data_IF_967119722450
#
_entry.id   IF_967119722450
#
_cell.length_a   1.000
_cell.length_b   1.000
_cell.length_c   1.000
_cell.angle_alpha   90.00
_cell.angle_beta   90.00
_cell.angle_gamma   90.00
#
_symmetry.space_group_name_H-M   'P 1'
#
loop_
_entity.id
_entity.type
_entity.pdbx_description
1 polymer ?
#
# COMPACT_ATOMS: atom_id res chain seq x y z
N UNK A 1 -6.84 12.03 -47.44
CA UNK A 1 -5.98 11.41 -46.23
C UNK A 1 -5.20 10.51 -46.64
N UNK A 2 -4.01 10.25 -46.98
CA UNK A 2 -3.45 9.05 -48.17
C UNK A 2 -2.90 8.60 -47.17
N UNK A 3 -2.64 7.08 -46.87
CA UNK A 3 -1.96 6.11 -46.13
C UNK A 3 -0.58 6.21 -45.84
N UNK A 4 0.05 6.81 -47.06
CA UNK A 4 1.64 6.99 -47.01
C UNK A 4 1.78 8.31 -46.02
N UNK A 5 0.74 9.46 -45.66
CA UNK A 5 1.15 10.20 -44.55
C UNK A 5 1.01 9.56 -43.16
N UNK A 6 0.38 8.80 -42.94
CA UNK A 6 -0.09 7.89 -41.74
C UNK A 6 1.35 6.92 -41.40
N UNK A 7 1.78 6.42 -42.41
CA UNK A 7 2.67 5.54 -42.51
C UNK A 7 4.39 6.54 -42.06
N UNK A 8 4.50 7.66 -42.47
CA UNK A 8 5.62 8.61 -41.93
C UNK A 8 5.13 8.88 -40.85
N UNK A 9 4.45 9.08 -40.09
CA UNK A 9 3.90 9.56 -38.89
C UNK A 9 4.38 8.37 -37.59
N UNK A 10 3.87 7.28 -38.14
CA UNK A 10 4.37 6.27 -37.61
C UNK A 10 5.51 5.62 -37.10
N UNK A 11 6.35 5.74 -38.48
CA UNK A 11 7.68 5.74 -38.41
C UNK A 11 8.79 6.84 -37.86
N UNK A 12 8.09 7.88 -38.38
CA UNK A 12 8.89 9.16 -36.92
C UNK A 12 8.52 8.97 -35.26
N UNK A 13 6.93 8.70 -34.76
CA UNK A 13 7.45 7.87 -33.78
C UNK A 13 8.33 6.74 -33.10
N UNK A 14 8.77 6.21 -33.97
CA UNK A 14 9.50 4.79 -33.58
C UNK A 14 10.37 5.23 -33.47
N UNK A 15 11.13 6.26 -34.14
CA UNK A 15 12.88 6.59 -33.83
C UNK A 15 12.61 7.47 -32.30
N UNK A 16 11.85 7.86 -31.40
CA UNK A 16 12.09 8.68 -30.74
C UNK A 16 11.89 8.12 -29.02
N UNK A 17 11.89 6.87 -29.14
CA UNK A 17 11.37 6.12 -27.33
C UNK A 17 13.10 4.98 -27.44
N UNK A 18 13.61 5.59 -27.22
CA UNK A 18 14.54 4.84 -26.15
C UNK A 18 14.86 5.76 -24.81
N UNK A 19 13.95 4.89 -24.13
CA UNK A 19 13.78 4.47 -22.52
C UNK A 19 13.68 3.50 -22.33
N UNK A 20 15.48 2.89 -22.09
CA UNK A 20 15.84 1.96 -21.06
C UNK A 20 15.77 2.10 -19.60
N UNK A 21 14.68 1.72 -19.10
CA UNK A 21 14.96 1.57 -17.45
C UNK A 21 14.73 0.38 -17.09
N UNK A 22 15.93 0.05 -16.59
CA UNK A 22 16.41 -1.29 -15.85
C UNK A 22 15.51 -1.47 -14.98
N UNK A 23 14.78 -2.89 -15.08
CA UNK A 23 14.67 -3.87 -13.69
C UNK A 23 14.78 -3.59 -11.76
N UNK A 24 13.37 -3.40 -11.74
CA UNK A 24 13.08 -3.18 -10.52
C UNK A 24 12.69 -3.82 -9.86
N UNK A 25 12.84 -5.13 -9.22
CA UNK A 25 11.66 -5.89 -9.03
C UNK A 25 11.36 -6.03 -7.58
N UNK A 26 10.18 -5.41 -7.37
CA UNK A 26 9.48 -5.41 -5.93
C UNK A 26 9.00 -6.47 -5.58
N UNK A 27 8.74 -8.10 -5.58
CA UNK A 27 8.09 -8.87 -4.46
C UNK A 27 6.68 -9.10 -4.85
N UNK A 28 5.83 -10.01 -5.75
CA UNK A 28 4.52 -10.32 -4.91
C UNK A 28 4.52 -11.10 -3.56
N UNK A 29 3.48 -10.48 -2.47
CA UNK A 29 3.43 -11.30 -1.28
C UNK A 29 2.75 -12.51 -1.71
N UNK A 30 2.73 -13.25 -1.97
CA UNK A 30 1.82 -14.41 -2.32
C UNK A 30 1.54 -14.96 -0.58
N UNK A 31 0.11 -14.38 -0.47
CA UNK A 31 -0.85 -15.17 0.59
C UNK A 31 -1.28 -16.48 0.50
N UNK A 32 -0.94 -17.35 0.72
CA UNK A 32 -1.50 -18.73 0.81
C UNK A 32 -2.52 -18.61 2.00
N UNK A 33 -3.52 -18.42 1.27
CA UNK A 33 -5.18 -18.98 1.43
C UNK A 33 -5.01 -20.57 1.86
N UNK A 34 -5.04 -21.38 3.10
CA UNK A 34 -5.07 -22.58 3.73
C UNK A 34 -6.58 -22.60 3.24
N UNK A 35 -7.46 -22.80 2.77
CA UNK A 35 -8.53 -23.94 3.18
C UNK A 35 -8.20 -24.60 3.92
N UNK A 36 -8.54 -25.34 4.97
CA UNK A 36 -8.77 -26.01 6.31
C UNK A 36 -10.15 -27.18 5.62
N UNK A 37 -10.47 -28.43 5.01
CA UNK A 37 -11.37 -29.10 4.74
C UNK A 37 -11.01 -30.12 5.94
N UNK A 38 -11.93 -29.94 6.79
CA UNK A 38 -12.30 -31.32 7.79
C UNK A 38 -12.92 -32.33 7.50
N UNK A 39 -11.93 -33.49 6.58
CA UNK A 39 -12.62 -34.86 5.93
C UNK A 39 -12.87 -35.77 7.89
N UNK A 40 -13.97 -35.92 7.98
CA UNK A 40 -13.93 -37.34 8.83
C UNK A 40 -14.22 -38.33 8.69
N UNK A 41 -13.71 -39.24 8.08
CA UNK A 41 -14.18 -40.47 7.44
C UNK A 41 -14.06 -41.69 8.85
N UNK A 42 -15.60 -41.82 9.20
CA UNK A 42 -15.61 -43.21 10.14
C UNK A 42 -15.40 -43.87 9.21
N UNK A 43 -14.69 -45.31 9.99
CA UNK A 43 -14.69 -46.65 9.28
C UNK A 43 -14.56 -47.65 11.24
N UNK A 44 -15.86 -48.19 10.98
CA UNK A 44 -15.96 -48.70 11.89
C UNK A 44 -15.28 -50.26 11.36
N UNK A 45 -14.33 -51.02 11.89
CA UNK A 45 -14.01 -52.43 11.60
C UNK A 45 -13.84 -53.05 12.88
N UNK A 46 -14.32 -54.35 13.01
CA UNK A 46 -13.88 -55.22 14.11
C UNK A 46 -13.74 -56.63 13.82
N UNK A 47 -12.26 -56.92 13.93
CA UNK A 47 -12.09 -58.37 14.09
C UNK A 47 -11.10 -59.00 15.60
N UNK A 48 -11.74 -59.94 16.53
CA UNK A 48 -10.84 -60.63 16.91
C UNK A 48 -9.93 -61.34 16.13
N UNK A 49 -8.78 -61.54 16.25
CA UNK A 49 -8.32 -63.17 16.87
C UNK A 49 -6.49 -62.90 16.93
N UNK A 50 -6.52 -64.08 18.13
CA UNK A 50 -4.90 -64.61 18.19
C UNK A 50 -3.73 -63.97 18.57
N UNK A 51 -3.69 -64.39 20.32
CA UNK A 51 -1.74 -63.82 21.07
C UNK A 51 -1.40 -64.97 20.05
N UNK A 52 -0.02 -64.28 20.15
CA UNK A 52 0.82 -64.82 19.17
C UNK A 52 2.51 -64.23 20.04
N UNK A 53 3.57 -64.47 21.14
CA UNK A 53 4.41 -63.30 22.11
C UNK A 53 5.15 -63.29 21.17
N UNK A 54 5.67 -62.11 20.35
CA UNK A 54 6.95 -61.47 20.65
C UNK A 54 7.28 -60.27 20.80
N UNK A 55 7.93 -60.33 21.94
CA UNK A 55 7.80 -59.41 23.24
C UNK A 55 8.72 -58.11 22.62
N UNK A 56 8.54 -57.49 21.34
CA UNK A 56 8.85 -55.94 21.05
C UNK A 56 7.96 -55.61 21.47
N UNK A 57 8.71 -54.52 22.62
CA UNK A 57 7.95 -53.07 23.60
C UNK A 57 8.24 -52.08 22.00
N UNK A 58 6.68 -52.13 21.62
CA UNK A 58 6.33 -51.27 21.24
C UNK A 58 6.75 -49.87 21.28
N UNK A 59 7.56 -49.49 20.80
CA UNK A 59 8.39 -48.17 21.04
C UNK A 59 7.47 -47.10 20.12
N UNK A 60 6.85 -45.89 21.24
CA UNK A 60 6.23 -45.02 20.85
C UNK A 60 6.87 -43.97 19.70
N UNK A 61 8.07 -44.42 19.50
CA UNK A 61 8.72 -43.55 18.44
C UNK A 61 9.21 -44.37 17.33
N UNK A 62 9.61 -43.37 16.30
CA UNK A 62 10.62 -43.95 14.93
C UNK A 62 11.74 -43.62 15.21
N UNK A 63 13.23 -44.06 14.88
CA UNK A 63 14.59 -44.06 15.12
C UNK A 63 14.59 -43.59 13.17
N UNK A 64 15.54 -42.38 13.40
CA UNK A 64 16.00 -41.95 12.41
C UNK A 64 16.98 -43.03 11.80
N UNK A 65 17.55 -42.46 10.14
CA UNK A 65 18.65 -43.49 10.00
C UNK A 65 19.94 -43.33 10.99
N UNK A 66 20.44 -41.87 11.42
CA UNK A 66 21.02 -41.66 12.12
C UNK A 66 21.01 -43.06 13.69
N UNK A 67 20.02 -43.28 14.11
CA UNK A 67 20.31 -44.43 15.10
C UNK A 67 19.89 -43.32 16.13
N UNK A 68 19.89 -42.58 16.10
CA UNK A 68 20.26 -41.36 17.51
C UNK A 68 18.53 -40.63 17.81
N UNK A 69 18.17 -40.37 16.27
CA UNK A 69 17.26 -39.18 16.61
C UNK A 69 15.66 -39.99 16.93
N UNK A 70 15.05 -39.59 17.41
CA UNK A 70 13.87 -40.29 18.05
C UNK A 70 12.22 -39.36 17.58
N UNK A 71 11.55 -39.86 16.78
CA UNK A 71 10.09 -39.02 16.37
C UNK A 71 9.05 -39.57 16.89
N UNK A 72 8.58 -39.42 17.88
CA UNK A 72 7.69 -39.84 18.85
C UNK A 72 6.16 -39.66 17.75
N UNK A 73 5.56 -41.27 18.28
CA UNK A 73 3.89 -41.21 17.32
C UNK A 73 3.50 -40.55 17.59
N UNK A 74 3.32 -40.15 18.92
CA UNK A 74 2.03 -39.76 19.63
C UNK A 74 2.36 -37.75 19.86
N UNK A 75 1.98 -37.07 20.10
CA UNK A 75 2.48 -35.57 20.36
C UNK A 75 2.49 -35.49 21.66
N UNK A 76 3.14 -34.98 22.48
CA UNK A 76 4.02 -34.95 23.40
C UNK A 76 2.48 -34.17 24.34
N UNK A 77 2.30 -35.48 25.20
CA UNK A 77 1.04 -35.26 26.05
C UNK A 77 0.95 -33.86 27.21
N UNK A 78 1.88 -33.05 27.41
CA UNK A 78 1.98 -31.83 28.13
C UNK A 78 2.26 -30.72 26.54
N UNK A 79 1.54 -29.47 26.57
CA UNK A 79 2.02 -28.30 26.09
C UNK A 79 3.04 -28.04 26.36
N UNK A 80 4.21 -28.39 26.42
CA UNK A 80 5.04 -27.53 26.55
C UNK A 80 5.56 -25.98 26.71
N UNK A 81 5.91 -25.49 28.12
CA UNK A 81 6.29 -23.95 27.86
C UNK A 81 6.45 -23.06 26.63
N UNK A 82 6.06 -22.32 26.23
CA UNK A 82 6.25 -21.84 25.02
C UNK A 82 7.42 -20.81 25.02
N UNK A 83 8.23 -21.09 24.42
CA UNK A 83 9.79 -20.15 25.02
C UNK A 83 9.69 -18.96 25.43
N UNK A 84 10.63 -18.67 26.20
CA UNK A 84 10.29 -17.12 26.98
C UNK A 84 10.33 -16.01 25.86
N UNK A 85 10.96 -16.40 24.78
CA UNK A 85 11.24 -15.76 23.55
C UNK A 85 10.17 -16.39 22.61
N UNK A 86 9.90 -15.82 21.55
CA UNK A 86 7.70 -15.64 21.20
C UNK A 86 6.32 -15.68 21.63
N UNK A 87 6.72 -14.88 22.70
CA UNK A 87 5.60 -14.21 23.49
C UNK A 87 4.82 -13.18 22.61
N UNK A 88 3.65 -13.29 21.56
CA UNK A 88 2.94 -12.23 20.59
C UNK A 88 2.09 -11.90 22.31
N UNK A 89 2.88 -10.57 22.49
CA UNK A 89 2.24 -9.95 23.81
C UNK A 89 0.90 -8.73 23.36
N UNK A 90 1.35 -8.03 21.66
CA UNK A 90 0.74 -7.06 21.47
C UNK A 90 -0.28 -7.85 20.23
N UNK A 91 -1.76 -8.00 20.35
CA UNK A 91 -2.57 -8.22 19.45
C UNK A 91 -2.26 -7.31 18.28
N UNK A 92 -2.63 -7.55 17.08
CA UNK A 92 -2.71 -6.63 16.28
C UNK A 92 -4.06 -5.66 16.19
N UNK A 93 -3.58 -4.71 16.02
CA UNK A 93 -5.11 -3.83 15.83
C UNK A 93 -4.07 -2.31 16.12
N UNK A 94 -5.58 -1.23 15.76
CA UNK A 94 -5.45 -0.26 16.35
C UNK A 94 -5.85 0.47 17.58
N UNK A 95 -4.35 1.52 18.22
CA UNK A 95 -3.72 1.48 18.93
C UNK A 95 -4.28 3.18 19.57
N UNK A 96 -4.40 3.11 20.93
CA UNK A 96 -4.57 4.89 21.45
C UNK A 96 -6.13 4.88 20.65
N UNK A 97 -5.74 6.51 20.49
CA UNK A 97 -7.00 7.47 19.96
C UNK A 97 -7.53 6.57 18.92
N UNK A 98 -6.90 6.15 17.82
CA UNK A 98 -7.43 5.39 16.65
C UNK A 98 -7.86 4.23 16.89
N UNK A 99 -8.72 4.01 18.26
CA UNK A 99 -9.26 1.66 18.34
C UNK A 99 -10.70 2.59 18.36
N UNK A 100 -10.75 4.22 18.99
CA UNK A 100 -12.47 4.66 19.08
C UNK A 100 -12.66 5.53 17.18
N UNK A 101 -11.97 5.84 16.70
CA UNK A 101 -12.37 6.56 15.53
C UNK A 101 -12.53 5.20 14.60
N UNK A 102 -14.10 6.21 13.93
CA UNK A 102 -14.70 5.50 12.52
C UNK A 102 -14.89 6.31 11.73
N UNK A 103 -14.84 7.45 11.71
CA UNK A 103 -14.91 8.29 10.55
C UNK A 103 -13.60 8.03 10.12
N UNK A 104 -13.86 8.27 8.73
CA UNK A 104 -12.32 8.80 7.80
C UNK A 104 -11.69 9.68 7.86
N UNK A 105 -12.66 10.63 7.77
CA UNK A 105 -11.84 12.54 8.13
C UNK A 105 -11.24 12.56 9.17
N UNK A 106 -11.49 12.08 10.06
CA UNK A 106 -10.78 11.77 11.70
C UNK A 106 -9.71 10.97 11.56
N UNK A 107 -10.33 9.53 11.68
CA UNK A 107 -8.64 8.71 11.08
C UNK A 107 -7.66 9.93 9.93
N UNK A 108 -8.03 10.25 9.11
CA UNK A 108 -7.16 10.98 8.38
C UNK A 108 -6.49 11.98 9.03
N UNK A 109 -7.10 13.05 9.67
CA UNK A 109 -6.64 13.78 10.73
C UNK A 109 -5.21 13.16 11.56
N UNK A 110 -4.98 12.19 11.98
CA UNK A 110 -4.35 11.41 12.55
C UNK A 110 -2.77 10.98 12.01
N UNK A 111 -3.10 11.12 10.46
CA UNK A 111 -1.77 10.81 10.02
C UNK A 111 -1.35 12.50 9.36
N UNK A 112 -1.82 13.32 9.57
CA UNK A 112 -1.98 14.77 8.89
C UNK A 112 -2.55 15.82 10.56
N UNK A 113 -1.85 15.81 10.83
CA UNK A 113 -2.26 16.85 12.05
C UNK A 113 -2.24 18.03 11.92
N UNK A 114 -3.04 19.20 12.66
CA UNK A 114 -3.32 20.13 11.84
C UNK A 114 -1.98 21.01 12.29
N UNK A 115 -0.71 20.69 12.90
CA UNK A 115 0.46 20.96 13.06
C UNK A 115 1.22 20.59 12.05
N UNK A 116 0.63 19.75 11.46
CA UNK A 116 1.67 19.13 10.20
C UNK A 116 0.90 20.07 8.73
N UNK A 117 -0.29 20.10 9.09
CA UNK A 117 -0.76 21.03 8.03
C UNK A 117 -0.38 22.85 7.88
N UNK A 118 -0.33 23.12 8.90
CA UNK A 118 0.10 24.19 9.14
C UNK A 118 1.46 24.66 8.94
N UNK A 119 2.10 23.23 9.03
CA UNK A 119 3.92 23.69 8.71
C UNK A 119 3.76 23.77 6.96
N UNK A 120 3.45 22.58 6.83
CA UNK A 120 3.27 22.66 5.11
C UNK A 120 2.80 23.82 4.53
N UNK A 121 1.72 24.69 4.65
CA UNK A 121 1.58 26.03 4.37
C UNK A 121 2.15 27.12 4.55
N UNK A 122 3.19 27.20 5.57
CA UNK A 122 3.99 27.67 6.09
C UNK A 122 4.85 28.05 5.10
N UNK A 123 5.57 26.93 5.19
CA UNK A 123 6.84 26.63 3.97
C UNK A 123 6.35 26.70 2.44
N UNK A 124 5.36 26.35 2.08
CA UNK A 124 4.64 26.44 0.91
C UNK A 124 4.23 27.57 0.67
N UNK A 125 3.96 28.87 1.53
CA UNK A 125 3.93 29.88 1.16
C UNK A 125 5.21 30.80 1.36
N UNK A 126 6.11 30.59 1.49
CA UNK A 126 7.21 31.10 2.03
C UNK A 126 7.90 30.49 0.01
N UNK A 127 8.05 29.69 -0.06
CA UNK A 127 7.84 29.51 -1.78
C UNK A 127 6.97 29.87 -2.78
N UNK A 128 5.48 30.15 -2.55
CA UNK A 128 5.09 31.28 -3.15
C UNK A 128 5.69 32.32 -3.50
N UNK A 129 6.04 33.15 -2.18
CA UNK A 129 6.56 34.56 -2.38
C UNK A 129 7.40 34.71 -2.87
N UNK A 130 8.40 33.54 -2.93
CA UNK A 130 10.00 33.41 -3.74
C UNK A 130 9.21 33.72 -5.23
N UNK A 131 8.54 32.93 -5.80
CA UNK A 131 7.93 32.86 -6.82
C UNK A 131 6.99 33.76 -7.52
N UNK A 132 6.42 35.12 -6.89
CA UNK A 132 5.47 36.05 -6.92
C UNK A 132 6.09 36.80 -8.07
N UNK A 133 7.60 37.43 -8.33
CA UNK A 133 7.63 38.19 -9.22
C UNK A 133 7.89 37.51 -10.54
N UNK A 134 7.90 35.80 -10.56
CA UNK A 134 7.58 35.53 -12.19
C UNK A 134 6.08 35.58 -12.63
N UNK A 135 5.29 36.21 -11.64
CA UNK A 135 3.77 36.51 -12.50
C UNK A 135 3.56 37.59 -12.53
N UNK A 136 2.89 37.86 -13.77
CA UNK A 136 2.36 38.94 -13.77
C UNK A 136 0.75 39.47 -12.73
N UNK A 137 -0.04 39.04 -12.71
CA UNK A 137 -0.91 38.76 -11.83
C UNK A 137 -1.41 38.73 -10.77
N UNK A 138 -1.12 38.91 -9.52
CA UNK A 138 -0.79 38.69 -8.14
C UNK A 138 -2.12 37.22 -7.83
N UNK A 139 -3.00 37.08 -8.16
CA UNK A 139 -3.99 36.10 -8.07
C UNK A 139 -3.80 34.67 -8.91
N UNK A 140 -2.48 34.75 -9.91
CA UNK A 140 -2.15 33.41 -10.16
C UNK A 140 -1.21 32.86 -9.20
N UNK A 141 -0.68 33.71 -8.37
CA UNK A 141 0.31 33.39 -7.09
C UNK A 141 0.01 33.49 -5.68
N UNK A 142 -0.94 33.43 -5.63
CA UNK A 142 -1.51 33.91 -4.00
C UNK A 142 -1.29 33.06 -3.22
N UNK A 143 -1.03 33.17 -1.59
CA UNK A 143 -0.70 32.32 -0.78
C UNK A 143 -2.10 31.22 -0.73
N UNK A 144 -1.40 30.57 -0.01
CA UNK A 144 -2.52 29.36 0.42
C UNK A 144 -2.91 28.96 1.71
N UNK A 145 -3.78 28.57 2.11
CA UNK A 145 -4.67 28.01 3.69
C UNK A 145 -4.22 26.38 4.07
N UNK A 146 -5.08 26.49 5.25
CA UNK A 146 -4.85 25.13 5.41
C UNK A 146 -6.23 24.19 4.67
N UNK A 147 -7.14 24.40 4.42
CA UNK A 147 -8.04 24.07 3.60
C UNK A 147 -7.92 24.02 2.45
N UNK A 148 -7.47 25.05 1.61
CA UNK A 148 -6.60 24.34 0.69
C UNK A 148 -5.47 23.43 0.42
N UNK A 149 -5.05 23.12 1.39
CA UNK A 149 -3.92 22.53 1.27
C UNK A 149 -4.50 20.97 1.47
N UNK A 150 -5.52 20.79 2.91
CA UNK A 150 -6.31 20.00 2.92
C UNK A 150 -7.05 19.36 1.59
N UNK A 151 -7.72 20.63 0.77
CA UNK A 151 -8.27 19.91 -0.22
C UNK A 151 -7.28 19.42 -1.74
N UNK A 152 -6.31 19.99 -1.48
CA UNK A 152 -5.15 19.44 -2.63
C UNK A 152 -4.66 17.98 -1.92
N UNK A 153 -4.17 17.86 -0.86
CA UNK A 153 -3.57 16.39 -0.59
C UNK A 153 -5.13 15.56 -0.65
N UNK A 154 -6.41 16.10 -0.44
CA UNK A 154 -7.61 14.94 -1.10
C UNK A 154 -7.36 14.76 -2.33
N UNK A 155 -7.20 15.83 -3.07
CA UNK A 155 -7.11 15.74 -4.77
C UNK A 155 -6.06 14.45 -4.87
N UNK A 156 -4.75 14.71 -4.55
CA UNK A 156 -3.79 13.79 -4.60
C UNK A 156 -4.09 12.22 -3.71
N UNK A 157 -4.63 12.24 -2.65
CA UNK A 157 -4.94 10.64 -2.24
C UNK A 157 -5.93 10.03 -3.54
N UNK A 158 -7.46 10.83 -3.59
CA UNK A 158 -8.10 10.71 -4.86
C UNK A 158 -7.43 10.17 -6.32
N UNK A 159 -6.49 10.88 -6.88
CA UNK A 159 -5.56 10.35 -7.94
C UNK A 159 -5.03 9.26 -7.58
N UNK A 160 -4.34 8.87 -6.49
CA UNK A 160 -3.74 7.48 -5.85
C UNK A 160 -4.46 6.38 -6.38
N UNK A 161 -5.79 6.59 -5.58
CA UNK A 161 -6.75 5.55 -5.80
C UNK A 161 -7.26 4.94 -7.38
N UNK A 162 -7.37 5.75 -8.06
CA UNK A 162 -7.47 5.81 -9.03
C UNK A 162 -6.48 5.13 -10.15
N UNK A 163 -5.24 4.57 -9.21
CA UNK A 163 -4.33 3.87 -10.01
C UNK A 163 -3.59 4.43 -11.16
N UNK A 164 -4.04 5.77 -11.22
CA UNK A 164 -3.35 6.77 -12.19
C UNK A 164 -2.02 7.75 -12.07
N UNK A 165 -1.33 6.35 -11.52
CA UNK A 165 0.17 7.71 -11.52
C UNK A 165 0.59 8.04 -12.30
N UNK A 166 0.24 7.14 -13.54
CA UNK A 166 1.43 7.44 -14.92
C UNK A 166 0.26 8.55 -15.78
N UNK A 167 -0.74 8.98 -15.31
CA UNK A 167 -1.90 9.72 -16.32
C UNK A 167 -1.34 11.43 -15.89
N UNK A 168 -1.68 12.29 -16.69
CA UNK A 168 -1.11 13.54 -16.97
C UNK A 168 -1.98 13.98 -15.80
N UNK A 169 -1.64 14.98 -15.20
CA UNK A 169 -2.82 15.92 -14.41
C UNK A 169 -3.69 16.51 -15.02
N UNK A 170 -3.41 16.87 -16.69
CA UNK A 170 -4.50 17.70 -17.20
C UNK A 170 -5.55 16.66 -17.62
N UNK A 171 -5.30 15.17 -17.49
CA UNK A 171 -6.45 14.45 -17.90
C UNK A 171 -7.52 14.29 -16.53
N UNK A 172 -6.72 14.39 -15.19
CA UNK A 172 -8.04 14.53 -14.48
C UNK A 172 -9.28 15.69 -14.11
N UNK A 173 -8.59 16.73 -15.26
CA UNK A 173 -9.58 18.48 -15.50
C UNK A 173 -9.91 18.22 -16.74
N UNK A 174 -10.36 17.22 -17.62
CA UNK A 174 -11.11 17.51 -18.72
C UNK A 174 -12.86 17.59 -18.88
N UNK A 175 -12.74 17.83 -19.24
CA UNK A 175 -14.50 18.80 -19.53
C UNK A 175 -15.16 17.88 -20.34
N UNK A 176 -14.94 16.59 -21.27
CA UNK A 176 -15.60 15.94 -21.94
C UNK A 176 -16.70 14.96 -21.09
N UNK A 177 -16.40 15.00 -19.79
CA UNK A 177 -17.09 14.14 -18.81
C UNK A 177 -16.44 12.91 -18.84
N UNK A 178 -15.19 12.38 -19.51
CA UNK A 178 -14.27 11.82 -19.09
C UNK A 178 -13.61 11.23 -17.69
N UNK A 179 -13.16 12.78 -17.07
CA UNK A 179 -12.70 12.56 -15.60
C UNK A 179 -13.57 12.98 -14.62
N UNK A 180 -13.09 12.93 -13.26
CA UNK A 180 -13.94 12.78 -12.33
C UNK A 180 -14.19 14.36 -11.41
N UNK A 181 -15.19 14.57 -11.66
CA UNK A 181 -15.79 16.37 -11.59
C UNK A 181 -15.49 17.05 -10.19
N UNK A 182 -14.71 15.97 -9.31
CA UNK A 182 -14.38 16.84 -7.92
C UNK A 182 -12.95 17.63 -8.28
N UNK A 183 -12.24 16.86 -9.54
CA UNK A 183 -10.89 17.54 -9.51
C UNK A 183 -11.29 19.20 -9.46
N UNK A 184 -12.31 19.38 -11.00
CA UNK A 184 -13.01 21.16 -11.30
C UNK A 184 -13.45 21.51 -10.28
N UNK A 185 -14.02 20.77 -9.27
CA UNK A 185 -15.04 21.35 -8.67
C UNK A 185 -14.30 21.76 -7.18
N UNK A 186 -13.18 21.21 -6.93
CA UNK A 186 -12.16 21.55 -5.75
C UNK A 186 -11.17 23.03 -5.79
N UNK A 187 -11.11 23.00 -6.85
CA UNK A 187 -9.68 24.05 -7.80
C UNK A 187 -9.53 23.87 -8.89
N UNK A 188 -8.91 25.07 -9.56
CA UNK A 188 -8.95 25.07 -10.89
C UNK A 188 -6.81 24.37 -11.51
N UNK A 189 -7.19 23.92 -12.87
CA UNK A 189 -5.93 22.84 -12.74
C UNK A 189 -4.61 23.94 -12.93
N UNK A 190 -4.56 25.26 -13.16
CA UNK A 190 -3.50 26.25 -13.19
C UNK A 190 -3.05 26.15 -11.60
N UNK A 191 -4.05 26.46 -10.49
CA UNK A 191 -3.69 26.23 -9.41
C UNK A 191 -3.33 25.03 -8.26
N UNK A 192 -3.60 23.74 -9.65
CA UNK A 192 -2.90 22.68 -8.64
C UNK A 192 -1.71 22.05 -9.02
N UNK A 193 -1.49 22.93 -10.55
CA UNK A 193 -0.27 22.76 -10.54
C UNK A 193 0.72 23.91 -10.65
N UNK A 194 0.83 25.09 -9.71
CA UNK A 194 1.09 25.70 -9.08
C UNK A 194 1.20 25.02 -7.79
N UNK A 195 0.54 24.25 -6.71
CA UNK A 195 0.60 24.55 -5.60
C UNK A 195 1.41 22.59 -5.93
N UNK A 196 1.37 21.84 -6.82
CA UNK A 196 2.49 20.59 -7.01
C UNK A 196 3.64 21.40 -7.06
N UNK A 197 4.09 22.57 -7.51
CA UNK A 197 5.34 22.55 -7.44
C UNK A 197 5.89 23.79 -6.45
N UNK A 198 5.20 24.15 -5.47
CA UNK A 198 5.00 25.15 -4.38
C UNK A 198 5.18 24.23 -3.33
N UNK A 199 5.16 22.74 -3.26
CA UNK A 199 4.77 22.32 -2.24
C UNK A 199 5.78 22.36 -1.12
N UNK A 200 6.04 22.54 0.04
CA UNK A 200 7.61 22.21 0.80
C UNK A 200 6.67 21.80 2.29
N UNK A 201 7.76 21.44 3.45
CA UNK A 201 7.94 21.03 4.32
C UNK A 201 8.84 21.17 5.20
N UNK A 202 9.94 21.84 4.93
CA UNK A 202 10.89 22.54 5.43
C UNK A 202 11.26 24.56 4.82
N UNK A 203 11.81 24.52 5.45
CA UNK A 203 12.47 25.98 4.95
C UNK A 203 13.84 25.71 3.90
N UNK A 204 13.87 26.41 3.13
CA UNK A 204 15.00 26.16 1.87
C UNK A 204 16.47 26.85 2.90
N UNK A 205 16.41 27.04 3.81
CA UNK A 205 17.77 27.74 4.33
C UNK A 205 18.67 27.29 5.26
N UNK A 206 17.74 25.70 5.78
CA UNK A 206 17.94 24.50 6.23
C UNK A 206 19.33 23.63 5.34
#
# INVERSE_FOLDING_TARGET
MDDDHIRLLLEELSSSSSYEDENDSEVEDNVEVQEETYDTEQDDDNDEISEEEHNERSHDFYLGKDGQTRWNKSPASNPTRRRAKNIVTQLPGARGEARNLKEPGELWRLFFSEGTISLIVKYTNEQINRMKHNFTRERDCADTDNIEIEAFLGLLLFAGVRRNARLNAKDFFRTDGSSPEIFRLTMGLSRFYLLMRCLRFDSKDT
#
